data_IF_256340965666
#
_entry.id   IF_256340965666
#
_cell.length_a   1.000
_cell.length_b   1.000
_cell.length_c   1.000
_cell.angle_alpha   90.00
_cell.angle_beta   90.00
_cell.angle_gamma   90.00
#
_symmetry.space_group_name_H-M   'P 1'
#
loop_
_entity.id
_entity.type
_entity.pdbx_description
1 polymer ?
#
# COMPACT_ATOMS: atom_id res chain seq x y z
N UNK A 1 -5.35 -4.94 27.21
CA UNK A 1 -5.00 -5.07 25.52
C UNK A 1 -4.21 -4.25 25.00
N UNK A 2 -3.11 -4.46 24.03
CA UNK A 2 -2.66 -3.51 23.43
C UNK A 2 -3.70 -3.67 21.65
N UNK A 3 -3.32 -2.22 21.48
CA UNK A 3 -3.37 -2.00 20.06
C UNK A 3 -2.39 -1.86 19.23
N UNK A 4 -1.87 -2.55 17.93
CA UNK A 4 -0.91 -1.86 16.94
C UNK A 4 -1.38 -1.86 16.15
N UNK A 5 -1.02 -0.58 15.30
CA UNK A 5 -1.90 -0.31 13.60
C UNK A 5 -1.11 -1.02 12.87
N UNK A 6 -1.17 -2.42 12.50
CA UNK A 6 -0.73 -2.83 11.21
C UNK A 6 -1.74 -3.42 10.59
N UNK A 7 -1.61 -3.05 9.21
CA UNK A 7 -2.57 -3.17 8.20
C UNK A 7 -4.07 -2.17 9.11
N UNK A 8 -5.35 -2.72 8.39
CA UNK A 8 -6.80 -1.93 9.33
C UNK A 8 -6.18 -1.57 11.09
N UNK A 9 -5.52 -2.78 12.04
CA UNK A 9 -5.37 -2.54 12.88
C UNK A 9 -5.34 -3.95 14.16
N UNK A 10 -4.42 -4.29 15.26
CA UNK A 10 -4.99 -5.07 15.54
C UNK A 10 -5.03 -4.98 17.36
N UNK A 11 -6.12 -5.80 17.67
CA UNK A 11 -6.52 -5.53 18.81
C UNK A 11 -6.13 -7.01 19.79
N UNK A 12 -4.69 -6.73 20.46
CA UNK A 12 -3.89 -7.92 21.25
C UNK A 12 -3.99 -8.20 22.80
N UNK A 13 -5.18 -9.31 23.04
CA UNK A 13 -5.49 -9.40 24.59
C UNK A 13 -4.12 -9.94 25.36
N UNK A 14 -4.46 -9.37 26.27
CA UNK A 14 -3.79 -10.37 27.31
C UNK A 14 -4.17 -11.47 28.06
N UNK A 15 -5.10 -12.56 27.78
CA UNK A 15 -5.51 -13.64 27.88
C UNK A 15 -5.80 -14.32 26.48
N UNK A 16 -4.89 -13.75 25.32
CA UNK A 16 -5.59 -14.60 24.15
C UNK A 16 -4.77 -16.08 24.09
N UNK A 17 -4.03 -16.78 25.17
CA UNK A 17 -3.69 -17.95 25.39
C UNK A 17 -2.52 -18.13 24.02
N UNK A 18 -2.03 -17.24 23.40
CA UNK A 18 -0.89 -17.50 22.85
C UNK A 18 0.33 -16.32 23.42
N UNK A 19 1.88 -17.21 23.14
CA UNK A 19 2.94 -16.09 23.60
C UNK A 19 3.50 -16.00 21.78
N UNK A 20 4.35 -15.22 22.44
CA UNK A 20 4.80 -14.40 20.69
C UNK A 20 5.80 -13.63 21.28
N UNK A 21 6.52 -12.77 19.87
CA UNK A 21 7.48 -11.99 19.98
C UNK A 21 7.71 -11.36 18.83
N UNK A 22 6.94 -10.08 18.78
CA UNK A 22 6.82 -9.39 17.36
C UNK A 22 7.39 -8.32 16.89
N UNK A 23 8.29 -7.71 16.14
CA UNK A 23 8.35 -6.19 15.64
C UNK A 23 7.81 -5.83 14.56
N UNK A 24 7.24 -4.37 15.31
CA UNK A 24 6.01 -3.75 13.94
C UNK A 24 6.90 -2.56 13.38
N UNK A 25 7.62 -2.56 12.63
CA UNK A 25 8.44 -1.40 11.81
C UNK A 25 7.70 -0.42 11.56
N UNK A 26 8.47 0.80 11.35
CA UNK A 26 7.17 2.39 11.27
C UNK A 26 6.94 2.00 9.48
N UNK A 27 5.98 2.05 8.88
CA UNK A 27 5.42 2.06 7.49
C UNK A 27 6.17 0.54 7.04
N UNK A 28 6.93 -0.44 7.64
CA UNK A 28 6.71 -1.82 7.37
C UNK A 28 5.43 -2.34 6.70
N UNK A 29 5.59 -3.01 5.55
CA UNK A 29 4.40 -3.90 5.04
C UNK A 29 3.54 -4.45 6.15
N UNK A 30 4.03 -5.10 6.89
CA UNK A 30 3.27 -5.71 7.92
C UNK A 30 3.52 -5.31 9.41
N UNK A 31 4.00 -3.85 9.82
CA UNK A 31 4.52 -3.21 10.36
C UNK A 31 3.45 -2.36 11.12
N UNK A 32 3.74 -0.65 11.71
CA UNK A 32 3.20 0.41 12.14
C UNK A 32 2.50 0.86 11.10
N UNK A 33 1.66 1.09 10.28
CA UNK A 33 0.79 1.81 9.20
C UNK A 33 0.08 3.54 10.12
N UNK A 34 0.47 3.10 11.35
CA UNK A 34 0.08 4.95 12.14
C UNK A 34 1.49 4.98 13.12
N UNK A 35 2.07 5.98 13.22
CA UNK A 35 3.65 6.10 13.97
C UNK A 35 2.88 5.74 15.64
N UNK A 36 1.93 5.02 16.06
CA UNK A 36 1.58 5.13 17.73
C UNK A 36 1.78 3.41 17.57
N UNK A 37 1.51 3.49 19.31
CA UNK A 37 0.82 2.15 19.92
C UNK A 37 0.05 2.73 21.30
N UNK A 38 -1.11 1.72 21.26
CA UNK A 38 -2.07 2.03 22.29
C UNK A 38 -1.79 1.16 23.59
N UNK A 39 -2.40 1.52 24.37
CA UNK A 39 -2.34 0.50 25.57
C UNK A 39 -3.53 0.47 26.29
N UNK A 40 -4.65 -0.32 27.03
CA UNK A 40 -5.15 -0.74 27.95
C UNK A 40 -5.19 -1.21 28.87
N UNK A 41 -5.25 -1.13 30.69
CA UNK A 41 -5.09 -1.60 31.29
C UNK A 41 -6.07 -1.33 32.82
N UNK A 42 -7.18 -1.83 33.08
CA UNK A 42 -8.63 -1.52 34.09
C UNK A 42 -8.97 -0.46 34.03
N UNK A 43 -9.17 -0.61 31.78
CA UNK A 43 -9.92 0.93 31.67
C UNK A 43 -9.25 2.43 31.42
N UNK A 44 -7.79 1.94 31.99
CA UNK A 44 -6.88 3.12 31.72
C UNK A 44 -6.30 3.45 30.40
N UNK A 45 -6.10 3.77 29.91
CA UNK A 45 -5.47 4.90 28.46
C UNK A 45 -4.41 5.41 28.18
N UNK A 46 -3.69 4.57 27.46
CA UNK A 46 -2.40 5.32 27.22
C UNK A 46 -1.72 5.28 25.72
N UNK A 47 -1.27 6.46 24.57
CA UNK A 47 -0.43 5.94 23.82
C UNK A 47 0.48 6.65 23.89
N UNK A 48 1.73 5.29 22.75
CA UNK A 48 3.22 6.08 22.51
C UNK A 48 3.16 6.29 21.05
N UNK A 49 3.37 8.03 20.72
CA UNK A 49 3.68 8.33 19.22
C UNK A 49 5.32 8.22 19.03
N UNK A 50 5.54 8.46 17.89
CA UNK A 50 7.02 8.56 17.37
C UNK A 50 6.71 9.70 15.73
N UNK A 51 7.63 10.08 15.40
CA UNK A 51 7.40 10.90 14.27
C UNK A 51 8.79 10.46 13.29
N UNK A 52 9.86 9.50 13.81
CA UNK A 52 10.75 9.19 13.00
C UNK A 52 10.89 7.76 12.51
N UNK A 53 11.14 7.88 11.10
CA UNK A 53 10.72 6.63 10.48
C UNK A 53 11.75 5.19 10.79
N UNK A 54 13.08 4.94 11.59
CA UNK A 54 13.39 4.39 12.07
C UNK A 54 13.45 3.73 13.69
N UNK A 55 11.97 4.01 13.99
CA UNK A 55 11.64 3.43 14.96
C UNK A 55 10.73 2.47 14.64
N UNK A 56 11.10 1.15 15.75
CA UNK A 56 10.68 -0.44 15.76
C UNK A 56 10.33 -0.70 17.34
N UNK A 57 8.92 -0.37 17.35
CA UNK A 57 7.85 -0.88 18.32
C UNK A 57 8.13 -2.76 18.19
N UNK A 58 8.66 -3.17 19.46
CA UNK A 58 7.75 -4.47 19.56
C UNK A 58 7.10 -4.69 20.23
N UNK A 59 6.20 -6.34 20.08
CA UNK A 59 5.15 -6.47 21.41
C UNK A 59 5.97 -7.95 21.58
N UNK A 60 5.99 -8.30 22.66
CA UNK A 60 6.03 -9.30 23.29
C UNK A 60 4.75 -10.53 24.22
N UNK A 61 4.06 -11.17 24.12
CA UNK A 61 3.65 -11.91 25.05
C UNK A 61 3.82 -13.09 25.29
N UNK A 62 4.11 -13.05 27.06
CA UNK A 62 4.54 -14.49 27.98
C UNK A 62 3.40 -14.74 28.52
N UNK A 63 3.65 -15.95 28.91
CA UNK A 63 2.72 -16.77 29.95
C UNK A 63 3.75 -17.40 30.59
N UNK A 64 3.53 -16.63 32.33
CA UNK A 64 4.63 -16.69 33.07
C UNK A 64 4.01 -18.47 33.48
N UNK A 65 5.60 -18.99 34.11
CA UNK A 65 5.31 -20.36 34.06
C UNK A 65 5.00 -20.56 36.16
N UNK A 66 5.09 -19.99 36.45
CA UNK A 66 4.97 -19.63 37.74
C UNK A 66 3.10 -19.30 37.66
N UNK A 67 2.51 -18.31 36.73
CA UNK A 67 1.35 -18.05 36.98
C UNK A 67 0.73 -18.73 35.64
N UNK A 68 0.52 -19.43 35.23
CA UNK A 68 0.30 -20.10 33.90
C UNK A 68 -1.14 -19.71 32.93
N UNK A 69 -2.16 -18.86 34.30
CA UNK A 69 -3.33 -18.13 33.87
C UNK A 69 -3.35 -17.16 33.88
N UNK A 70 -2.02 -16.12 33.71
CA UNK A 70 -1.77 -15.42 33.31
C UNK A 70 -0.95 -14.77 32.49
N UNK A 71 -1.38 -13.73 31.39
CA UNK A 71 -0.25 -13.32 29.98
C UNK A 71 0.07 -12.07 30.00
N UNK A 72 1.11 -11.79 29.91
CA UNK A 72 1.49 -10.37 30.31
C UNK A 72 2.15 -9.71 28.85
N UNK A 73 1.74 -8.49 28.61
CA UNK A 73 1.97 -7.67 27.18
C UNK A 73 3.11 -7.49 27.52
N UNK A 74 4.15 -7.58 27.01
CA UNK A 74 5.47 -6.28 27.23
C UNK A 74 6.07 -5.94 25.95
N UNK A 75 6.35 -4.54 25.75
CA UNK A 75 6.35 -3.50 24.89
C UNK A 75 7.67 -2.96 25.05
N UNK A 76 8.50 -3.37 23.80
CA UNK A 76 10.30 -2.03 23.79
C UNK A 76 9.79 -1.45 22.21
N UNK A 77 10.95 -0.38 22.37
CA UNK A 77 11.01 0.36 21.52
C UNK A 77 12.49 0.82 20.84
N UNK A 78 12.74 0.36 19.64
CA UNK A 78 14.03 0.31 19.15
C UNK A 78 14.24 1.64 18.62
N UNK A 79 15.18 2.45 18.82
CA UNK A 79 15.74 3.73 18.18
C UNK A 79 16.53 3.41 17.69
N UNK A 80 16.70 3.57 16.60
CA UNK A 80 17.62 3.36 15.13
C UNK A 80 18.35 4.74 14.96
N UNK A 81 19.33 4.77 14.21
CA UNK A 81 19.43 5.99 13.03
C UNK A 81 19.51 7.32 13.62
N UNK A 82 18.58 7.90 13.19
CA UNK A 82 18.22 9.05 13.56
C UNK A 82 17.07 9.34 14.86
N UNK A 83 16.41 8.03 14.82
CA UNK A 83 15.22 8.28 15.94
C UNK A 83 16.00 8.46 17.81
N UNK A 84 15.23 9.75 18.39
CA UNK A 84 15.63 10.06 19.48
C UNK A 84 14.63 9.99 20.52
N UNK A 85 13.25 10.02 20.09
CA UNK A 85 12.32 10.41 20.75
C UNK A 85 10.90 9.79 21.07
N UNK A 86 10.30 9.24 21.77
CA UNK A 86 8.95 9.17 21.89
C UNK A 86 8.27 9.75 22.74
N UNK A 87 6.66 9.81 22.47
CA UNK A 87 6.01 10.73 23.15
C UNK A 87 5.27 9.57 24.02
N UNK A 88 4.69 9.86 25.04
CA UNK A 88 3.48 8.91 25.89
C UNK A 88 2.55 9.94 26.70
N UNK A 89 1.29 9.53 25.82
CA UNK A 89 0.27 10.73 26.24
C UNK A 89 -0.78 9.65 26.98
N UNK A 90 -0.78 10.00 28.51
CA UNK A 90 -1.71 9.53 28.71
C UNK A 90 -3.35 10.12 28.65
N UNK A 91 -4.27 9.03 28.93
CA UNK A 91 -5.48 9.63 27.93
C UNK A 91 -6.55 9.41 29.23
N UNK A 92 -6.44 8.85 30.32
CA UNK A 92 -6.93 8.93 31.38
C UNK A 92 -7.99 7.58 31.13
N UNK A 93 -9.06 7.73 31.66
CA UNK A 93 -10.36 6.72 31.51
C UNK A 93 -10.70 5.92 29.91
N UNK A 94 -10.99 5.02 29.34
CA UNK A 94 -11.01 4.50 27.97
C UNK A 94 -11.18 3.12 27.41
N UNK A 95 -11.78 3.48 26.25
CA UNK A 95 -11.41 2.21 25.54
C UNK A 95 -10.44 2.37 24.40
N UNK A 96 -10.08 1.63 23.22
CA UNK A 96 -9.85 1.94 21.67
C UNK A 96 -10.22 3.01 21.17
N UNK A 97 -11.82 3.60 21.58
CA UNK A 97 -12.21 4.42 20.68
C UNK A 97 -11.07 5.90 21.74
N UNK A 98 -11.25 5.97 22.67
CA UNK A 98 -10.03 7.07 23.53
C UNK A 98 -8.75 7.05 22.64
N UNK A 99 -8.10 5.70 22.23
CA UNK A 99 -7.13 6.06 21.66
C UNK A 99 -6.95 6.41 20.30
N UNK A 100 -8.13 6.08 19.56
CA UNK A 100 -8.02 5.92 17.88
C UNK A 100 -8.41 7.98 18.12
N UNK A 101 -9.19 8.34 18.61
CA UNK A 101 -9.51 9.49 18.68
C UNK A 101 -8.31 10.96 19.02
N UNK A 102 -7.67 10.24 20.33
CA UNK A 102 -6.58 10.92 20.61
C UNK A 102 -5.41 10.76 19.32
N UNK A 103 -5.11 9.74 18.86
CA UNK A 103 -4.29 10.21 17.67
C UNK A 103 -4.70 11.05 16.22
N UNK A 104 -5.88 10.89 15.92
CA UNK A 104 -6.61 12.05 15.30
C UNK A 104 -6.57 12.89 15.56
N UNK A 105 -6.62 13.82 16.65
CA UNK A 105 -6.50 14.85 17.08
C UNK A 105 -5.09 15.31 16.93
N UNK A 106 -4.11 14.03 16.93
CA UNK A 106 -2.99 14.50 17.25
C UNK A 106 -2.32 14.45 16.29
N UNK A 107 -2.23 13.69 14.92
CA UNK A 107 -2.20 14.18 13.80
C UNK A 107 -3.01 15.16 12.69
N UNK A 108 -4.53 15.50 13.21
CA UNK A 108 -4.81 16.79 12.95
C UNK A 108 -3.84 18.25 13.33
N UNK A 109 -3.63 18.32 14.69
CA UNK A 109 -3.05 19.67 14.84
C UNK A 109 -1.22 19.44 14.12
N UNK A 110 -1.18 18.62 13.22
CA UNK A 110 0.23 18.25 12.55
C UNK A 110 -0.08 18.39 11.01
N UNK A 111 -0.99 18.60 10.96
CA UNK A 111 -1.49 19.02 9.42
C UNK A 111 -1.56 17.10 8.35
N UNK A 112 -1.64 16.40 9.17
CA UNK A 112 -1.40 15.34 8.30
C UNK A 112 -2.49 14.68 8.29
N UNK A 113 -3.77 14.57 8.62
CA UNK A 113 -4.75 14.40 8.94
C UNK A 113 -5.93 14.98 7.79
N UNK A 114 -5.53 15.30 6.49
CA UNK A 114 -6.38 15.67 5.50
C UNK A 114 -8.13 15.18 5.10
N UNK A 115 -8.28 15.56 4.97
CA UNK A 115 -10.17 14.99 5.01
C UNK A 115 -10.64 14.65 3.68
N UNK A 116 -11.10 13.96 3.19
CA UNK A 116 -11.51 13.95 1.87
C UNK A 116 -12.73 14.72 1.37
N UNK A 117 -13.07 15.29 2.63
CA UNK A 117 -13.80 16.97 2.04
C UNK A 117 -13.01 17.79 1.97
N UNK A 118 -12.28 17.94 2.16
CA UNK A 118 -10.97 18.75 2.00
C UNK A 118 -10.13 18.70 0.54
N UNK A 119 -9.78 17.17 0.36
CA UNK A 119 -9.36 16.84 -1.00
C UNK A 119 -10.63 17.29 -1.96
N UNK A 120 -11.62 16.81 -1.90
CA UNK A 120 -12.72 17.00 -3.18
C UNK A 120 -12.76 18.44 -3.10
N UNK A 121 -12.79 19.61 -2.36
CA UNK A 121 -12.72 21.03 -2.54
C UNK A 121 -11.55 21.41 -3.31
N UNK A 122 -10.41 20.48 -3.18
CA UNK A 122 -8.90 21.28 -3.92
C UNK A 122 -8.99 20.89 -5.23
N UNK A 123 -10.15 19.32 -5.33
CA UNK A 123 -10.14 18.84 -7.26
C UNK A 123 -11.21 18.07 -6.87
N UNK A 124 -12.42 18.42 -7.52
CA UNK A 124 -13.78 17.61 -6.99
C UNK A 124 -13.83 16.69 -8.07
N UNK A 125 -13.34 16.06 -8.86
CA UNK A 125 -13.12 14.89 -9.57
C UNK A 125 -12.64 13.78 -8.51
N UNK A 126 -12.51 14.12 -6.97
CA UNK A 126 -11.95 12.87 -6.42
C UNK A 126 -13.46 12.50 -5.74
N UNK A 127 -14.70 13.55 -6.10
CA UNK A 127 -15.76 12.90 -5.53
C UNK A 127 -16.51 11.74 -6.37
N UNK A 128 -16.13 11.54 -7.43
CA UNK A 128 -16.53 10.33 -8.09
C UNK A 128 -15.93 9.30 -7.27
N UNK A 129 -15.04 8.95 -6.66
CA UNK A 129 -14.69 7.99 -5.79
C UNK A 129 -15.69 7.53 -4.60
N UNK A 130 -16.15 8.41 -4.43
CA UNK A 130 -17.43 8.48 -3.03
C UNK A 130 -18.45 6.94 -3.53
N UNK A 131 -18.50 5.99 -2.93
CA UNK A 131 -19.57 4.93 -3.64
C UNK A 131 -18.70 4.10 -4.94
N UNK A 132 -17.95 4.58 -5.62
CA UNK A 132 -17.22 3.59 -6.13
C UNK A 132 -16.32 2.37 -6.33
N UNK A 133 -17.48 1.33 -6.93
CA UNK A 133 -16.81 -0.09 -7.10
C UNK A 133 -15.12 0.09 -7.51
N UNK A 134 -14.42 -1.12 -7.12
CA UNK A 134 -13.25 -0.58 -7.52
C UNK A 134 -13.11 -2.57 -8.74
N UNK A 135 -12.70 -1.78 -10.14
CA UNK A 135 -12.90 -2.64 -10.97
C UNK A 135 -11.37 -2.71 -11.40
N UNK A 136 -10.62 -3.89 -12.14
CA UNK A 136 -9.22 -3.94 -12.40
C UNK A 136 -8.71 -4.62 -13.47
N UNK A 137 -8.82 -4.23 -14.16
CA UNK A 137 -7.74 -5.30 -15.64
C UNK A 137 -6.51 -4.99 -15.34
N UNK A 138 -5.98 -5.57 -14.16
CA UNK A 138 -4.45 -5.78 -13.42
C UNK A 138 -3.51 -5.44 -15.02
N UNK A 139 -3.77 -6.87 -15.95
CA UNK A 139 -2.75 -6.95 -17.13
C UNK A 139 -3.18 -7.34 -18.46
N UNK A 140 -3.19 -5.94 -18.90
CA UNK A 140 -3.58 -6.21 -20.32
C UNK A 140 -2.62 -6.71 -21.10
N UNK A 141 -1.41 -6.37 -21.53
CA UNK A 141 -0.11 -7.35 -21.70
C UNK A 141 -0.02 -7.70 -20.70
N UNK A 142 0.98 -8.95 -21.14
CA UNK A 142 1.03 -9.96 -20.05
C UNK A 142 2.79 -10.38 -21.12
N UNK A 143 3.58 -9.26 -20.66
CA UNK A 143 4.88 -10.47 -21.43
C UNK A 143 5.69 -10.64 -20.02
N UNK A 144 6.92 -12.12 -20.32
CA UNK A 144 7.39 -12.63 -19.78
C UNK A 144 8.67 -12.24 -20.24
N UNK A 145 9.82 -11.80 -18.98
CA UNK A 145 10.79 -12.07 -19.20
C UNK A 145 11.61 -13.00 -18.23
N UNK A 146 13.01 -13.84 -18.35
CA UNK A 146 13.59 -14.37 -17.86
C UNK A 146 14.28 -13.54 -16.65
N UNK A 147 14.67 -14.28 -15.54
CA UNK A 147 15.27 -13.61 -14.01
C UNK A 147 15.82 -12.55 -14.50
N UNK A 148 16.47 -12.56 -15.44
CA UNK A 148 17.84 -11.77 -15.69
C UNK A 148 17.13 -10.40 -16.53
N UNK A 149 16.05 -10.13 -17.10
CA UNK A 149 15.62 -9.46 -18.08
C UNK A 149 16.03 -9.21 -19.33
N UNK A 150 16.46 -10.27 -19.95
CA UNK A 150 17.29 -10.43 -20.92
C UNK A 150 16.87 -11.29 -21.73
N UNK A 151 15.94 -11.97 -21.68
CA UNK A 151 15.30 -12.70 -23.10
C UNK A 151 14.02 -12.56 -21.92
N UNK A 152 12.95 -12.63 -23.69
CA UNK A 152 11.57 -12.84 -23.67
C UNK A 152 10.70 -14.31 -23.51
N UNK A 153 10.64 -14.67 -22.74
CA UNK A 153 9.99 -16.28 -22.83
C UNK A 153 8.63 -16.29 -23.13
N UNK A 154 7.51 -15.30 -22.99
CA UNK A 154 6.61 -15.19 -24.20
C UNK A 154 5.61 -14.46 -23.64
N UNK A 155 4.43 -13.59 -24.89
CA UNK A 155 3.83 -12.61 -24.91
C UNK A 155 2.38 -13.14 -24.69
N UNK A 156 1.63 -12.51 -24.08
CA UNK A 156 -0.05 -12.92 -24.06
C UNK A 156 -0.40 -11.50 -24.04
N UNK A 157 -1.54 -11.16 -24.95
CA UNK A 157 -3.01 -9.55 -24.85
C UNK A 157 -3.54 -10.89 -23.93
N UNK A 158 -4.35 -10.32 -23.01
CA UNK A 158 -5.52 -10.80 -21.99
C UNK A 158 -6.63 -9.89 -22.33
N UNK A 159 -6.55 -8.46 -22.74
CA UNK A 159 -7.31 -7.29 -23.29
C UNK A 159 -6.43 -6.49 -23.87
N UNK A 160 -7.32 -5.84 -25.29
CA UNK A 160 -7.10 -4.77 -26.06
C UNK A 160 -7.34 -3.70 -25.41
N UNK A 161 -7.15 -2.76 -25.82
CA UNK A 161 -7.32 -1.23 -25.08
C UNK A 161 -8.86 -1.06 -25.41
N UNK A 162 -9.54 -1.65 -26.60
CA UNK A 162 -10.79 -1.36 -27.01
C UNK A 162 -11.31 -2.89 -26.12
N UNK A 163 -10.92 -4.02 -25.73
CA UNK A 163 -12.02 -4.50 -25.38
C UNK A 163 -11.98 -3.93 -23.78
N UNK A 164 -10.91 -3.52 -23.20
CA UNK A 164 -11.00 -2.86 -21.81
C UNK A 164 -12.09 -2.07 -21.75
N UNK A 165 -12.47 -0.63 -22.31
CA UNK A 165 -13.52 -0.06 -22.60
C UNK A 165 -14.94 -0.85 -23.02
N UNK A 166 -14.65 -1.98 -23.58
CA UNK A 166 -16.32 -2.39 -23.55
C UNK A 166 -16.60 -3.07 -22.53
N UNK A 167 -15.70 -3.58 -21.58
CA UNK A 167 -15.45 -3.95 -20.21
C UNK A 167 -16.04 -3.32 -19.47
N UNK A 168 -15.71 -1.96 -19.53
CA UNK A 168 -16.56 -1.06 -18.48
C UNK A 168 -17.74 -0.09 -19.06
N UNK A 169 -17.61 -0.73 -20.41
CA UNK A 169 -19.11 -0.36 -20.61
C UNK A 169 -20.40 -1.15 -20.64
N UNK A 170 -20.15 -2.38 -20.49
CA UNK A 170 -20.69 -3.23 -20.01
C UNK A 170 -20.90 -3.34 -18.84
N UNK A 171 -19.91 -3.30 -17.35
CA UNK A 171 -20.17 -2.86 -16.26
C UNK A 171 -21.42 -1.91 -15.87
N UNK A 172 -21.34 -0.46 -16.65
CA UNK A 172 -21.82 0.64 -16.57
C UNK A 172 -23.48 0.17 -16.71
N UNK A 173 -23.78 -0.94 -18.13
CA UNK A 173 -25.20 -0.93 -18.99
C UNK A 173 -25.90 -1.77 -18.51
N UNK A 174 -25.20 -3.23 -17.99
CA UNK A 174 -25.56 -4.76 -18.12
C UNK A 174 -25.37 -5.13 -16.22
N UNK A 175 -24.36 -4.51 -15.89
CA UNK A 175 -24.32 -5.13 -14.22
C UNK A 175 -25.05 -4.01 -13.93
N UNK A 176 -25.17 -2.81 -13.98
CA UNK A 176 -25.61 -1.31 -13.58
C UNK A 176 -24.58 -1.17 -12.20
N UNK A 177 -23.30 -0.75 -12.82
CA UNK A 177 -22.39 -0.42 -11.83
C UNK A 177 -22.54 1.53 -11.93
N UNK A 178 -22.91 1.75 -11.15
CA UNK A 178 -23.35 3.58 -11.46
C UNK A 178 -22.27 4.27 -10.85
N UNK A 179 -20.94 4.03 -10.27
CA UNK A 179 -19.91 4.36 -9.99
C UNK A 179 -18.44 3.81 -9.62
N UNK A 180 -17.68 3.67 -10.88
CA UNK A 180 -16.07 3.26 -10.76
C UNK A 180 -15.19 3.48 -10.66
N UNK A 181 -14.33 2.99 -9.62
CA UNK A 181 -12.60 3.24 -10.49
C UNK A 181 -12.00 2.09 -11.24
N UNK A 182 -11.95 2.62 -12.76
CA UNK A 182 -11.59 1.57 -13.26
C UNK A 182 -10.44 1.81 -13.92
N UNK A 183 -9.29 0.48 -13.44
CA UNK A 183 -7.80 0.49 -13.47
C UNK A 183 -7.64 -0.27 -15.04
N UNK A 184 -6.72 0.27 -15.55
CA UNK A 184 -5.89 -0.56 -16.76
C UNK A 184 -4.57 -1.00 -16.30
N UNK A 185 -4.12 -1.84 -15.99
CA UNK A 185 -2.65 -2.49 -15.67
C UNK A 185 -2.19 -3.20 -17.02
N UNK A 186 -1.09 -3.14 -17.22
CA UNK A 186 0.02 -3.33 -18.38
C UNK A 186 -0.27 -2.88 -19.78
N UNK A 187 -0.62 -1.21 -19.55
CA UNK A 187 -0.83 -0.76 -20.11
C UNK A 187 0.25 0.54 -21.25
N UNK A 188 1.79 -0.34 -20.22
CA UNK A 188 3.15 0.62 -20.45
C UNK A 188 3.56 -0.61 -21.51
N UNK A 189 4.80 0.10 -22.12
CA UNK A 189 5.95 -0.14 -23.71
C UNK A 189 5.78 -1.69 -22.99
N UNK A 190 6.47 -2.17 -21.88
CA UNK A 190 6.88 -3.16 -21.70
C UNK A 190 5.71 -4.53 -20.83
N UNK A 191 4.41 -3.69 -20.74
CA UNK A 191 2.85 -4.47 -20.33
C UNK A 191 3.37 -4.86 -18.51
N UNK A 192 2.65 -5.39 -18.21
CA UNK A 192 2.41 -5.21 -16.73
C UNK A 192 3.84 -5.99 -16.32
N UNK A 193 4.32 -4.91 -15.19
CA UNK A 193 5.54 -5.62 -14.14
C UNK A 193 7.01 -5.38 -15.33
N UNK A 194 6.80 -4.98 -16.07
CA UNK A 194 8.13 -4.90 -17.51
C UNK A 194 8.42 -3.44 -17.75
N UNK A 195 9.95 -3.21 -18.02
CA UNK A 195 10.59 -2.44 -18.19
C UNK A 195 10.38 -0.94 -17.57
N UNK A 196 9.72 -1.34 -16.55
CA UNK A 196 9.86 0.15 -15.68
C UNK A 196 11.43 0.48 -15.65
N UNK A 197 11.61 1.93 -15.26
CA UNK A 197 10.19 3.21 -15.18
C UNK A 197 10.25 3.68 -16.98
N UNK A 198 10.68 2.94 -17.34
CA UNK A 198 10.24 3.21 -18.94
C UNK A 198 8.85 3.06 -19.62
N UNK A 199 7.53 3.30 -19.00
CA UNK A 199 6.72 3.01 -19.44
C UNK A 199 5.85 3.67 -20.75
N UNK A 200 6.63 4.31 -21.81
CA UNK A 200 6.27 5.10 -22.81
C UNK A 200 7.08 4.39 -24.11
N UNK A 201 6.42 4.31 -25.01
CA UNK A 201 4.57 4.51 -25.26
C UNK A 201 3.42 3.29 -24.70
N UNK A 202 2.31 3.41 -25.07
CA UNK A 202 1.52 2.55 -24.87
C UNK A 202 1.58 1.75 -25.54
N UNK A 203 1.80 -0.01 -25.05
CA UNK A 203 2.32 -0.99 -26.06
C UNK A 203 1.28 -1.24 -27.37
N UNK A 204 1.80 -1.72 -28.28
CA UNK A 204 1.22 -1.85 -29.62
C UNK A 204 0.41 -3.04 -30.01
N UNK A 205 0.43 -4.07 -28.53
CA UNK A 205 -0.11 -5.12 -28.74
C UNK A 205 -1.39 -5.12 -28.07
N UNK A 206 -1.41 -4.23 -27.94
CA UNK A 206 -2.94 -3.48 -26.76
C UNK A 206 -3.36 -2.48 -28.07
N UNK A 207 -2.99 -2.39 -28.94
CA UNK A 207 -3.57 -1.30 -29.57
C UNK A 207 -3.06 0.38 -29.92
N UNK A 208 -2.02 0.50 -29.05
CA UNK A 208 -0.94 1.45 -28.67
C UNK A 208 -1.63 3.05 -27.82
N UNK A 209 -1.23 4.11 -28.46
CA UNK A 209 -1.47 5.32 -27.58
C UNK A 209 -2.78 5.72 -28.24
N UNK A 210 -3.47 5.34 -29.35
CA UNK A 210 -4.41 5.86 -30.24
C UNK A 210 -5.81 5.27 -29.11
N UNK A 211 -5.09 3.75 -29.27
CA UNK A 211 -6.56 3.37 -28.60
C UNK A 211 -6.69 2.98 -27.02
N UNK A 212 -5.37 3.49 -26.56
CA UNK A 212 -5.62 3.64 -25.09
C UNK A 212 -6.49 5.20 -24.94
N UNK A 213 -5.85 6.23 -25.80
CA UNK A 213 -6.64 7.43 -25.47
C UNK A 213 -8.23 7.34 -25.65
N UNK A 214 -8.25 5.99 -26.45
CA UNK A 214 -9.77 6.08 -27.11
C UNK A 214 -10.66 5.49 -25.64
N UNK A 215 -9.78 4.45 -25.12
CA UNK A 215 -10.44 3.56 -24.05
C UNK A 215 -10.71 4.52 -22.54
N UNK A 216 -9.46 5.36 -22.42
CA UNK A 216 -9.95 6.11 -21.37
C UNK A 216 -11.02 7.13 -21.49
N UNK A 217 -11.06 7.80 -22.79
CA UNK A 217 -12.03 8.54 -23.09
C UNK A 217 -13.49 7.92 -22.82
N UNK A 218 -13.41 6.75 -23.24
CA UNK A 218 -15.06 5.80 -22.74
C UNK A 218 -15.25 5.42 -22.03
N UNK A 219 -14.03 5.04 -21.15
CA UNK A 219 -14.52 5.07 -19.70
C UNK A 219 -15.25 6.22 -18.96
N UNK A 220 -14.13 7.23 -19.47
CA UNK A 220 -14.71 8.57 -18.65
C UNK A 220 -15.84 9.22 -18.57
N UNK A 221 -16.08 9.04 -19.85
CA UNK A 221 -17.59 9.23 -20.79
C UNK A 221 -18.55 8.65 -19.22
N UNK A 222 -18.52 7.42 -18.77
CA UNK A 222 -19.47 6.51 -18.69
C UNK A 222 -19.64 7.42 -16.79
N UNK A 223 -18.92 8.50 -16.83
CA UNK A 223 -19.03 8.99 -15.13
C UNK A 223 -17.69 8.44 -14.22
N UNK A 224 -16.94 7.15 -14.59
CA UNK A 224 -15.93 6.34 -14.07
C UNK A 224 -14.58 7.14 -13.69
N UNK A 225 -14.10 6.65 -12.71
CA UNK A 225 -12.19 7.39 -12.66
C UNK A 225 -11.97 6.59 -13.41
N UNK A 226 -10.82 6.73 -14.24
CA UNK A 226 -9.93 6.43 -15.40
C UNK A 226 -8.36 5.77 -14.74
N UNK A 227 -7.86 5.09 -14.55
CA UNK A 227 -6.35 4.92 -13.69
C UNK A 227 -6.11 4.26 -14.70
N UNK A 228 -4.72 4.18 -14.96
CA UNK A 228 -3.57 3.56 -15.20
C UNK A 228 -2.89 3.00 -13.74
N UNK A 229 -2.17 1.66 -13.80
CA UNK A 229 -1.27 1.31 -12.97
C UNK A 229 -0.38 1.45 -13.73
N UNK A 230 0.70 1.91 -12.50
CA UNK A 230 2.10 2.42 -12.72
C UNK A 230 3.28 1.71 -11.93
N UNK A 231 4.37 1.34 -11.80
CA UNK A 231 5.19 1.36 -10.44
C UNK A 231 6.58 2.47 -10.90
N UNK A 232 7.42 2.96 -10.07
CA UNK A 232 7.97 4.16 -10.31
C UNK A 232 9.33 3.31 -9.42
N UNK A 233 8.85 2.36 -8.46
CA UNK A 233 10.10 1.63 -7.60
C UNK A 233 10.86 0.82 -8.72
N UNK A 234 10.78 -0.26 -9.27
CA UNK A 234 11.08 -1.36 -9.87
C UNK A 234 12.10 -0.93 -11.23
N UNK A 235 13.28 -1.58 -11.11
CA UNK A 235 13.82 -0.72 -12.23
C UNK A 235 14.32 -2.61 -12.65
N UNK A 236 13.53 -2.81 -14.14
CA UNK A 236 14.16 -4.07 -15.40
C UNK A 236 15.59 -3.62 -15.77
N UNK A 237 16.29 -4.51 -16.31
CA UNK A 237 17.64 -4.64 -17.28
C UNK A 237 16.95 -4.36 -18.21
N UNK A 238 16.03 -4.51 -18.66
CA UNK A 238 15.51 -4.46 -19.96
C UNK A 238 14.57 -3.22 -20.27
N UNK A 239 14.87 -2.25 -19.45
CA UNK A 239 14.30 -0.99 -19.41
C UNK A 239 15.47 0.01 -20.62
N UNK A 240 15.34 0.53 -21.16
CA UNK A 240 15.90 1.61 -21.80
C UNK A 240 17.15 2.68 -20.86
N UNK A 241 16.38 2.73 -20.33
CA UNK A 241 17.20 3.88 -18.84
C UNK A 241 18.11 3.06 -17.97
N UNK A 242 17.85 1.64 -18.25
CA UNK A 242 18.59 0.84 -17.08
C UNK A 242 20.12 0.92 -16.48
N UNK A 243 20.66 1.71 -15.11
CA UNK A 243 21.46 2.13 -15.42
C UNK A 243 21.77 1.97 -13.67
N UNK A 244 22.97 0.83 -13.11
CA UNK A 244 22.83 0.65 -11.66
C UNK A 244 23.40 2.08 -10.67
N UNK A 245 23.40 2.53 -11.14
CA UNK A 245 23.41 4.18 -10.22
C UNK A 245 21.89 4.62 -9.78
N UNK A 246 21.02 4.17 -10.45
CA UNK A 246 19.17 4.39 -10.08
C UNK A 246 19.39 3.29 -8.80
N UNK A 247 20.12 2.14 -8.78
CA UNK A 247 19.78 1.37 -7.65
C UNK A 247 20.26 1.59 -6.47
N UNK A 248 18.86 1.06 -5.49
CA UNK A 248 19.70 1.17 -4.14
C UNK A 248 21.20 -0.22 -3.98
N UNK A 249 21.86 0.52 -2.99
CA UNK A 249 22.86 -0.59 -2.55
C UNK A 249 22.87 -0.90 -1.38
N UNK A 250 23.62 -2.20 -1.24
CA UNK A 250 23.61 -2.62 0.08
C UNK A 250 24.90 -1.85 0.70
N UNK A 251 25.24 -2.06 1.97
CA UNK A 251 26.19 -1.82 2.65
C UNK A 251 28.01 -2.11 1.78
N UNK A 252 27.84 -3.45 1.68
CA UNK A 252 28.71 -3.95 0.65
C UNK A 252 29.04 -3.18 -1.05
N UNK A 253 27.98 -2.19 -1.56
CA UNK A 253 27.66 -1.86 -2.10
C UNK A 253 27.29 -2.61 -3.43
N UNK A 254 26.93 -3.88 -3.33
CA UNK A 254 25.96 -4.95 -4.06
C UNK A 254 24.64 -3.88 -4.13
N UNK A 255 23.75 -4.23 -5.26
CA UNK A 255 23.00 -3.90 -6.07
C UNK A 255 21.71 -4.65 -5.11
N UNK A 256 20.91 -3.79 -4.17
CA UNK A 256 19.26 -4.83 -3.75
C UNK A 256 19.01 -5.23 -5.44
N UNK A 257 17.85 -5.95 -5.07
CA UNK A 257 17.90 -6.96 -6.20
C UNK A 257 16.20 -6.76 -5.43
N UNK A 258 15.03 -7.21 -6.39
CA UNK A 258 13.50 -6.70 -6.09
C UNK A 258 12.89 -8.31 -5.91
N UNK A 259 11.64 -8.24 -5.76
CA UNK A 259 10.97 -9.71 -6.28
C UNK A 259 10.98 -9.93 -7.71
N UNK A 260 10.71 -11.34 -7.92
CA UNK A 260 10.60 -11.69 -9.27
C UNK A 260 9.29 -11.71 -10.19
N UNK A 261 8.83 -10.98 -10.68
CA UNK A 261 7.90 -10.32 -11.31
C UNK A 261 8.03 -10.71 -12.55
N UNK A 262 6.95 -10.01 -13.84
CA UNK A 262 7.16 -10.48 -15.29
C UNK A 262 8.21 -10.18 -16.03
N UNK A 263 8.91 -9.01 -15.54
CA UNK A 263 9.89 -8.38 -16.25
C UNK A 263 11.04 -8.70 -15.60
N UNK A 264 11.34 -9.86 -15.10
CA UNK A 264 12.21 -10.21 -14.31
C UNK A 264 12.80 -10.06 -13.02
N UNK A 265 14.01 -9.82 -12.50
CA UNK A 265 14.64 -8.87 -10.84
C UNK A 265 15.45 -7.99 -11.88
#
# INVERSE_FOLDING_TARGET
YAIVPCREGLLISADSGKSFKRVFGTSDYEGCHMNMLGFIKGGSTLIVTWDDAYVFPGLQSTKPTDKPYRQKLTTTFELRRSARTLRLMPLGKGDWNTIASAYRRYTEKQGLAITLREKIRRDRHVELMIGAANAKLWTCLARRMNEQSTKEESVKVRWTFDEAAQIAEHLRKDVGIERCLFMVGGWTEGGYDCRHPDNLPANPECGGNKALSDAIKRIQKLGYVASLHDNVQDMYRDAKSWDPAFIEKRRDGSLIKGGRWLGGR
#
